data_IF_732904429300
#
_entry.id   IF_732904429300
#
_cell.length_a   1.000
_cell.length_b   1.000
_cell.length_c   1.000
_cell.angle_alpha   90.00
_cell.angle_beta   90.00
_cell.angle_gamma   90.00
#
_symmetry.space_group_name_H-M   'P 1'
#
loop_
_entity.id
_entity.type
_entity.pdbx_description
1 polymer ?
#
# COMPACT_ATOMS: atom_id res chain seq x y z
N UNK A 1 3.84 -28.47 3.95
CA UNK A 1 3.35 -27.99 5.53
C UNK A 1 3.61 -27.11 5.34
N UNK A 2 5.13 -26.11 5.13
CA UNK A 2 5.79 -24.98 6.05
C UNK A 2 5.66 -24.18 4.79
N UNK A 3 5.79 -24.28 3.32
CA UNK A 3 5.02 -23.12 2.42
C UNK A 3 4.13 -22.47 2.48
N UNK A 4 2.75 -23.29 2.75
CA UNK A 4 1.24 -22.65 3.10
C UNK A 4 1.70 -21.78 4.08
N UNK A 5 2.17 -21.46 5.60
CA UNK A 5 2.15 -20.67 5.96
C UNK A 5 3.22 -19.25 5.79
N UNK A 6 4.04 -20.10 4.86
CA UNK A 6 4.87 -18.54 4.62
C UNK A 6 4.43 -17.72 3.27
N UNK A 7 3.75 -18.32 2.79
CA UNK A 7 2.75 -17.87 1.60
C UNK A 7 1.49 -16.66 2.10
N UNK A 8 1.08 -17.12 3.06
CA UNK A 8 -0.03 -16.73 4.25
C UNK A 8 0.24 -15.39 4.42
N UNK A 9 1.87 -15.48 5.13
CA UNK A 9 2.58 -14.16 5.86
C UNK A 9 3.21 -13.55 4.67
N UNK A 10 3.58 -13.48 3.29
CA UNK A 10 3.74 -13.14 2.34
C UNK A 10 2.30 -12.34 1.59
N UNK A 11 1.18 -12.98 1.56
CA UNK A 11 -0.20 -12.35 0.93
C UNK A 11 -0.51 -11.09 2.72
N UNK A 12 -0.09 -11.65 3.63
CA UNK A 12 -0.41 -10.61 4.65
C UNK A 12 0.28 -9.13 4.72
N UNK A 13 1.71 -9.69 4.43
CA UNK A 13 2.37 -8.25 4.73
C UNK A 13 2.29 -7.65 3.21
N UNK A 14 2.24 -7.93 2.18
CA UNK A 14 1.76 -7.30 0.83
C UNK A 14 0.56 -6.32 1.87
N UNK A 15 -0.64 -7.06 1.56
CA UNK A 15 -1.98 -6.66 2.24
C UNK A 15 -2.11 -5.52 3.23
N UNK A 16 -1.10 -5.70 4.52
CA UNK A 16 -1.12 -4.64 5.43
C UNK A 16 -0.30 -3.47 4.76
N UNK A 17 0.65 -3.91 3.95
CA UNK A 17 1.54 -2.66 3.58
C UNK A 17 -0.13 -2.08 2.05
N UNK A 18 -0.05 -2.20 1.49
CA UNK A 18 -1.49 -1.56 0.39
C UNK A 18 -2.20 -0.98 1.27
N UNK A 19 -2.56 -1.45 2.61
CA UNK A 19 -3.83 -0.85 3.45
C UNK A 19 -3.29 0.65 4.14
N UNK A 20 -2.06 0.24 4.83
CA UNK A 20 -1.37 1.77 5.02
C UNK A 20 -1.06 2.48 4.15
N UNK A 21 -0.07 2.27 3.18
CA UNK A 21 -0.12 3.12 1.62
C UNK A 21 -1.52 3.79 1.48
N UNK A 22 -2.66 3.23 1.23
CA UNK A 22 -3.98 4.28 0.82
C UNK A 22 -4.64 4.95 1.93
N UNK A 23 -4.03 4.34 3.17
CA UNK A 23 -4.88 5.22 4.60
C UNK A 23 -3.89 6.32 4.65
N UNK A 24 -3.06 6.16 4.56
CA UNK A 24 -2.02 7.34 4.63
C UNK A 24 -2.03 8.12 3.68
N UNK A 25 -2.47 7.90 2.08
CA UNK A 25 -2.91 8.69 1.34
C UNK A 25 -4.27 9.23 1.17
N UNK A 26 -5.00 8.85 1.89
CA UNK A 26 -6.37 9.34 1.93
C UNK A 26 -6.50 10.39 3.01
N UNK A 27 -5.52 10.29 4.18
CA UNK A 27 -5.42 11.13 5.53
C UNK A 27 -4.83 12.52 4.68
N UNK A 28 -3.27 12.30 4.32
CA UNK A 28 -3.18 13.59 3.37
C UNK A 28 -3.96 14.04 2.28
N UNK A 29 -4.95 13.71 1.89
CA UNK A 29 -6.04 13.84 0.97
C UNK A 29 -7.21 14.61 1.18
N UNK A 30 -7.08 14.35 3.28
CA UNK A 30 -8.48 15.20 3.53
C UNK A 30 -8.02 17.13 3.62
N UNK A 31 -8.72 18.13 3.78
CA UNK A 31 -8.70 18.86 4.28
C UNK A 31 -7.58 19.12 5.52
N UNK A 32 -6.66 20.49 5.55
CA UNK A 32 -5.78 20.64 6.29
C UNK A 32 -6.63 20.63 7.56
N UNK A 33 -7.51 21.14 7.83
CA UNK A 33 -8.32 21.64 8.71
C UNK A 33 -9.02 20.51 10.06
N UNK A 34 -8.64 19.25 9.02
CA UNK A 34 -8.50 17.69 9.59
C UNK A 34 -7.32 16.98 9.63
N UNK A 35 -6.38 17.96 9.80
CA UNK A 35 -4.91 17.04 9.81
C UNK A 35 -4.32 18.23 10.42
N UNK A 36 -3.18 17.02 11.79
CA UNK A 36 -2.52 17.22 12.69
C UNK A 36 -0.90 17.62 12.03
N UNK A 37 0.23 18.26 12.59
CA UNK A 37 1.21 17.77 11.53
C UNK A 37 2.21 16.51 12.22
N UNK A 38 1.93 16.25 13.15
CA UNK A 38 2.26 15.12 13.53
C UNK A 38 1.70 13.95 13.11
N UNK A 39 0.54 13.70 12.94
CA UNK A 39 -0.19 12.62 11.83
C UNK A 39 0.12 12.84 9.98
N UNK A 40 -0.07 13.98 10.17
CA UNK A 40 0.64 14.33 8.63
C UNK A 40 2.34 13.81 8.39
N UNK A 41 3.06 13.83 9.47
CA UNK A 41 4.31 13.73 9.25
C UNK A 41 4.58 12.34 9.37
N UNK A 42 3.89 11.34 10.05
CA UNK A 42 3.50 9.91 10.32
C UNK A 42 2.80 9.44 8.67
N UNK A 43 1.63 9.85 8.33
CA UNK A 43 1.91 9.76 6.90
C UNK A 43 2.38 9.56 6.02
N UNK A 44 3.47 10.67 5.75
CA UNK A 44 4.46 11.22 4.54
C UNK A 44 5.21 9.57 5.28
N UNK A 45 6.06 9.54 5.97
CA UNK A 45 6.58 8.20 6.42
C UNK A 45 6.60 7.38 5.97
N UNK A 46 4.87 6.71 6.22
CA UNK A 46 4.02 5.57 5.86
C UNK A 46 4.33 5.13 4.44
N UNK A 47 4.29 6.67 3.90
CA UNK A 47 3.73 6.63 2.32
C UNK A 47 5.53 6.64 1.76
N UNK A 48 6.39 6.89 2.27
CA UNK A 48 8.17 6.47 1.69
C UNK A 48 8.38 5.09 2.27
N UNK A 49 8.16 4.56 2.96
CA UNK A 49 8.54 3.36 3.88
C UNK A 49 7.80 2.40 2.64
N UNK A 50 6.70 2.79 2.47
CA UNK A 50 5.25 1.78 1.24
C UNK A 50 6.01 2.05 0.26
N UNK A 51 6.43 3.08 -0.30
CA UNK A 51 6.96 3.41 -1.66
C UNK A 51 8.39 2.74 -1.92
N UNK A 52 9.64 2.47 -0.74
CA UNK A 52 10.52 1.98 -0.93
C UNK A 52 10.18 0.60 -0.98
N UNK A 53 9.30 0.01 0.01
CA UNK A 53 8.92 -1.52 -0.02
C UNK A 53 8.50 -2.09 -1.29
N UNK A 54 7.34 -1.65 -2.03
CA UNK A 54 7.08 -1.84 -3.95
C UNK A 54 8.39 -1.33 -4.55
N UNK A 55 9.25 -0.94 -4.42
CA UNK A 55 10.20 -0.85 -5.24
C UNK A 55 11.32 -1.49 -4.70
N UNK A 56 10.96 -2.05 -3.72
CA UNK A 56 12.50 -3.22 -3.07
C UNK A 56 12.68 -4.28 -4.11
N UNK A 57 13.80 -5.53 -4.33
CA UNK A 57 13.57 -6.42 -4.85
C UNK A 57 13.00 -7.35 -4.04
N UNK A 58 12.34 -7.52 -3.01
CA UNK A 58 11.59 -8.11 -2.23
C UNK A 58 10.05 -8.13 -2.98
N UNK A 59 9.50 -7.05 -3.14
CA UNK A 59 8.13 -6.85 -3.91
C UNK A 59 8.40 -7.76 -5.23
N UNK A 60 9.44 -7.55 -5.76
CA UNK A 60 9.80 -8.02 -7.28
C UNK A 60 9.57 -9.76 -7.07
N UNK A 61 10.55 -10.06 -6.24
CA UNK A 61 10.84 -11.79 -5.56
C UNK A 61 9.43 -12.43 -5.57
N UNK A 62 8.53 -11.44 -4.37
CA UNK A 62 7.09 -11.97 -4.01
C UNK A 62 6.07 -12.27 -5.02
N UNK A 63 5.72 -10.93 -6.08
CA UNK A 63 4.90 -11.20 -6.83
C UNK A 63 4.87 -11.18 -8.40
N UNK A 64 5.92 -11.04 -8.84
CA UNK A 64 6.75 -10.94 -10.48
C UNK A 64 5.94 -9.92 -10.98
N UNK A 65 5.69 -8.58 -10.43
CA UNK A 65 5.12 -7.56 -10.77
C UNK A 65 5.90 -6.31 -10.68
N UNK A 66 5.59 -5.17 -11.58
CA UNK A 66 6.58 -3.86 -11.81
C UNK A 66 5.72 -3.01 -10.57
N UNK A 67 6.81 -2.81 -9.45
CA UNK A 67 5.91 -1.80 -8.28
C UNK A 67 5.81 -0.54 -8.63
N UNK A 68 6.13 0.33 -9.48
CA UNK A 68 5.69 1.30 -9.92
C UNK A 68 4.74 1.15 -10.73
N UNK A 69 4.42 0.57 -11.68
CA UNK A 69 2.55 0.31 -11.94
C UNK A 69 2.02 0.04 -10.61
N UNK A 70 1.80 -0.60 -9.74
CA UNK A 70 0.76 -1.18 -8.83
C UNK A 70 1.34 0.23 -8.07
N UNK A 71 1.96 1.24 -7.79
CA UNK A 71 1.90 2.54 -7.17
C UNK A 71 0.97 2.70 -8.00
N UNK A 72 0.69 3.25 -9.33
CA UNK A 72 0.14 4.13 -9.87
C UNK A 72 -1.52 3.56 -9.86
N UNK A 73 -1.50 2.31 -9.52
CA UNK A 73 -2.83 1.38 -9.70
C UNK A 73 -3.17 2.40 -8.23
N UNK A 74 -2.38 2.37 -6.91
CA UNK A 74 -2.73 2.44 -5.66
C UNK A 74 -3.10 4.22 -5.73
N UNK A 75 -2.50 4.84 -6.19
CA UNK A 75 -2.72 6.09 -6.19
C UNK A 75 -3.92 6.66 -6.65
N UNK A 76 -4.30 6.09 -7.84
CA UNK A 76 -5.27 6.24 -8.80
C UNK A 76 -6.84 5.62 -7.93
N UNK A 77 -6.82 4.30 -7.07
CA UNK A 77 -7.52 3.86 -6.41
C UNK A 77 -8.07 5.17 -5.34
N UNK A 78 -6.72 5.22 -4.50
CA UNK A 78 -7.12 6.16 -3.10
C UNK A 78 -7.52 7.50 -3.80
N UNK A 79 -7.49 8.00 -4.46
CA UNK A 79 -7.72 9.15 -4.84
C UNK A 79 -9.21 9.40 -5.63
N UNK A 80 -9.73 8.16 -6.50
CA UNK A 80 -10.92 7.87 -6.66
C UNK A 80 -11.94 7.25 -5.68
N UNK A 81 -13.20 7.86 -5.29
CA UNK A 81 -13.93 7.06 -4.30
C UNK A 81 -14.86 5.91 -4.54
N UNK A 82 -13.83 4.74 -5.14
CA UNK A 82 -14.30 3.69 -5.12
C UNK A 82 -14.22 2.52 -4.11
N UNK A 83 -15.06 1.75 -3.71
CA UNK A 83 -14.58 1.07 -2.38
C UNK A 83 -14.24 -0.27 -3.97
N UNK A 84 -13.03 -1.03 -3.35
CA UNK A 84 -12.73 -2.49 -3.32
C UNK A 84 -13.90 -2.99 -3.96
N UNK A 85 -14.34 -3.81 -4.77
CA UNK A 85 -14.71 -4.73 -5.38
C UNK A 85 -13.51 -5.28 -6.35
N UNK A 86 -13.21 -6.84 -5.29
CA UNK A 86 -12.56 -7.89 -5.89
C UNK A 86 -11.43 -7.43 -7.04
N UNK A 87 -10.39 -7.27 -6.13
CA UNK A 87 -9.32 -7.49 -7.10
C UNK A 87 -8.90 -9.12 -7.40
N UNK A 88 -9.83 -9.73 -8.22
CA UNK A 88 -9.25 -11.02 -8.46
C UNK A 88 -7.81 -10.76 -8.89
N UNK A 89 -6.76 -11.16 -8.20
CA UNK A 89 -5.33 -11.71 -8.21
C UNK A 89 -5.24 -13.49 -8.24
N UNK A 90 -4.90 -13.63 -9.33
CA UNK A 90 -5.10 -15.09 -9.90
C UNK A 90 -4.02 -15.88 -8.55
#
# INVERSE_FOLDING_TARGET
MQEVGIEKLRYAVIVQTIQDYVASLKYLHLPKSRQTEEEAQEARETIRDCEQFFCSNWFTVLLDMDGPCLMRAIRHMAYSQNEIVGLDIP
#
